data_IF_629967551050
#
_entry.id   IF_629967551050
#
_cell.length_a   1.000
_cell.length_b   1.000
_cell.length_c   1.000
_cell.angle_alpha   90.00
_cell.angle_beta   90.00
_cell.angle_gamma   90.00
#
_symmetry.space_group_name_H-M   'P 1'
#
loop_
_entity.id
_entity.type
_entity.pdbx_description
1 polymer ?
#
# COMPACT_ATOMS: atom_id res chain seq x y z
N UNK A 1 78.16 16.73 -11.88
CA UNK A 1 78.25 15.81 -13.42
C UNK A 1 76.53 16.84 -13.40
N UNK A 2 76.66 17.20 -14.75
CA UNK A 2 75.56 18.08 -14.49
C UNK A 2 74.33 16.96 -15.15
N UNK A 3 73.11 16.97 -14.22
CA UNK A 3 72.30 16.68 -14.24
C UNK A 3 71.52 16.98 -15.77
N UNK A 4 71.24 15.60 -16.67
CA UNK A 4 70.87 15.96 -17.66
C UNK A 4 69.55 15.74 -17.91
N UNK A 5 68.79 16.71 -18.39
CA UNK A 5 67.60 16.94 -18.63
C UNK A 5 66.44 15.88 -18.83
N UNK A 6 66.24 15.29 -18.84
CA UNK A 6 65.40 13.91 -19.69
C UNK A 6 64.55 14.85 -20.07
N UNK A 7 64.13 15.52 -19.66
CA UNK A 7 62.79 16.30 -21.20
C UNK A 7 63.47 16.53 -22.10
N UNK A 8 64.69 17.71 -22.01
CA UNK A 8 65.53 18.43 -22.99
C UNK A 8 65.97 17.31 -24.34
N UNK A 9 66.59 16.22 -23.46
CA UNK A 9 67.02 15.02 -23.91
C UNK A 9 66.39 14.12 -25.39
N UNK A 10 65.16 14.26 -24.16
CA UNK A 10 63.69 13.41 -25.48
C UNK A 10 63.41 14.13 -26.56
N UNK A 11 63.38 15.28 -26.07
CA UNK A 11 62.84 16.48 -27.05
C UNK A 11 63.70 16.58 -28.15
N UNK A 12 65.10 16.18 -28.01
CA UNK A 12 65.91 16.67 -29.05
C UNK A 12 66.25 15.50 -29.88
N UNK A 13 65.57 14.14 -29.61
CA UNK A 13 65.27 13.01 -30.58
C UNK A 13 64.05 12.75 -32.05
N UNK A 14 64.48 13.25 -32.82
CA UNK A 14 63.56 13.23 -33.77
C UNK A 14 62.91 11.77 -34.18
N UNK A 15 63.24 10.68 -34.03
CA UNK A 15 63.03 9.58 -33.89
C UNK A 15 61.76 9.24 -32.94
N UNK A 16 62.03 9.99 -31.96
CA UNK A 16 61.10 10.10 -30.23
C UNK A 16 59.94 10.55 -30.78
N UNK A 17 60.37 11.71 -31.16
CA UNK A 17 58.91 12.49 -31.57
C UNK A 17 57.91 12.26 -32.81
N UNK A 18 58.72 11.63 -33.66
CA UNK A 18 58.06 10.91 -34.74
C UNK A 18 57.15 9.60 -34.54
N UNK A 19 57.79 8.92 -33.23
CA UNK A 19 57.23 7.49 -32.82
C UNK A 19 56.20 7.85 -31.85
N UNK A 20 56.69 9.03 -30.55
CA UNK A 20 55.38 9.86 -29.98
C UNK A 20 54.15 10.79 -30.47
N UNK A 21 54.18 11.30 -31.74
CA UNK A 21 53.06 11.21 -32.51
C UNK A 21 52.44 10.64 -33.17
N UNK A 22 53.20 9.60 -33.81
CA UNK A 22 52.38 8.05 -33.87
C UNK A 22 51.73 7.67 -33.37
N UNK A 23 51.87 7.32 -31.92
CA UNK A 23 51.32 6.81 -30.76
C UNK A 23 50.42 7.63 -30.47
N UNK A 24 50.38 9.02 -30.11
CA UNK A 24 49.58 9.99 -29.52
C UNK A 24 48.33 10.21 -30.80
N UNK A 25 48.99 10.27 -32.22
CA UNK A 25 48.25 10.01 -33.22
C UNK A 25 47.01 8.45 -33.56
N UNK A 26 47.73 7.76 -32.56
CA UNK A 26 47.60 5.96 -32.43
C UNK A 26 46.06 5.89 -31.60
N UNK A 27 46.82 6.68 -30.61
CA UNK A 27 46.09 6.80 -29.08
C UNK A 27 44.84 7.97 -29.21
N UNK A 28 45.25 8.95 -29.85
CA UNK A 28 44.08 10.07 -30.63
C UNK A 28 43.28 8.99 -31.47
N UNK A 29 43.42 7.63 -31.69
CA UNK A 29 42.26 7.42 -32.09
C UNK A 29 41.37 7.97 -31.69
N UNK A 30 40.53 8.65 -33.11
CA UNK A 30 39.25 9.52 -32.86
C UNK A 30 38.70 9.55 -31.75
N UNK A 31 38.59 10.88 -31.31
CA UNK A 31 38.10 10.89 -29.99
C UNK A 31 36.31 9.42 -30.90
N UNK A 32 36.53 8.32 -30.11
CA UNK A 32 35.42 7.64 -30.35
C UNK A 32 34.83 8.47 -29.23
N UNK A 33 34.08 9.59 -29.94
CA UNK A 33 32.92 10.26 -29.35
C UNK A 33 31.98 8.61 -28.71
N UNK A 34 32.36 8.15 -28.18
CA UNK A 34 31.71 7.11 -27.48
C UNK A 34 30.33 8.28 -27.32
N UNK A 35 29.46 8.46 -28.66
CA UNK A 35 28.42 8.84 -28.60
C UNK A 35 27.70 7.71 -27.51
N UNK A 36 27.68 8.11 -26.01
CA UNK A 36 26.47 7.77 -25.17
C UNK A 36 25.46 8.60 -26.32
N UNK A 37 25.31 8.29 -27.11
CA UNK A 37 24.28 7.75 -27.69
C UNK A 37 23.51 7.64 -26.24
N UNK A 38 23.10 8.45 -25.82
CA UNK A 38 22.73 8.42 -24.88
C UNK A 38 21.20 8.11 -25.74
N UNK A 39 21.50 7.28 -25.69
CA UNK A 39 20.35 5.84 -25.35
C UNK A 39 20.17 5.59 -24.58
N UNK A 40 19.49 7.08 -24.04
CA UNK A 40 18.33 6.52 -23.53
C UNK A 40 18.19 5.34 -24.12
N UNK A 41 18.43 4.05 -23.88
CA UNK A 41 17.62 2.83 -24.11
C UNK A 41 16.07 3.56 -23.20
N UNK A 42 15.22 3.76 -24.09
CA UNK A 42 13.76 4.15 -24.01
C UNK A 42 14.00 2.51 -23.64
N UNK A 43 14.35 2.37 -22.20
CA UNK A 43 13.75 0.38 -21.80
C UNK A 43 12.25 0.96 -22.68
N UNK A 44 11.73 -0.34 -23.35
CA UNK A 44 11.10 0.14 -23.68
C UNK A 44 9.62 -0.19 -22.59
N UNK A 45 8.80 0.47 -22.57
CA UNK A 45 7.71 1.59 -21.88
C UNK A 45 7.14 -0.15 -20.73
N UNK A 46 7.54 -1.05 -21.14
CA UNK A 46 7.37 -2.46 -19.76
C UNK A 46 7.28 -1.79 -18.42
N UNK A 47 8.82 -1.19 -18.21
CA UNK A 47 8.93 -0.97 -16.49
C UNK A 47 7.53 -0.31 -16.31
N UNK A 48 7.58 0.78 -17.12
CA UNK A 48 6.70 2.33 -17.51
C UNK A 48 4.98 1.60 -17.34
N UNK A 49 4.60 1.00 -18.12
CA UNK A 49 3.43 0.18 -18.18
C UNK A 49 3.36 -0.68 -16.93
N UNK A 50 3.91 -1.29 -16.13
CA UNK A 50 3.76 -2.04 -14.93
C UNK A 50 3.92 -1.56 -13.94
N UNK A 51 4.70 0.17 -13.75
CA UNK A 51 4.04 0.81 -12.52
C UNK A 51 2.68 1.53 -12.85
N UNK A 52 2.19 1.92 -14.12
CA UNK A 52 0.97 2.57 -14.40
C UNK A 52 0.23 1.62 -14.00
N UNK A 53 0.06 0.42 -14.23
CA UNK A 53 -1.02 -0.47 -14.09
C UNK A 53 -0.90 -0.91 -12.44
N UNK A 54 0.00 -0.86 -11.79
CA UNK A 54 0.33 -0.73 -9.94
C UNK A 54 -0.74 0.15 -9.31
N UNK A 55 0.12 1.55 -10.26
CA UNK A 55 -0.70 2.51 -9.44
C UNK A 55 -2.42 2.83 -9.70
N UNK A 56 -2.49 2.05 -11.24
CA UNK A 56 -4.26 2.46 -11.28
C UNK A 56 -4.74 1.62 -10.33
N UNK A 57 -4.50 0.37 -10.08
CA UNK A 57 -4.78 -0.92 -9.28
C UNK A 57 -5.15 0.32 -7.62
N UNK A 58 -3.69 0.40 -7.04
CA UNK A 58 -3.91 1.30 -5.94
C UNK A 58 -4.76 1.96 -6.22
N UNK A 59 -5.20 3.14 -6.88
CA UNK A 59 -5.95 4.62 -6.96
C UNK A 59 -7.81 3.62 -7.40
N UNK A 60 -7.39 2.59 -7.84
CA UNK A 60 -8.72 2.22 -8.18
C UNK A 60 -9.37 1.93 -6.38
N UNK A 61 -8.58 0.77 -5.80
CA UNK A 61 -8.66 0.22 -4.28
C UNK A 61 -9.06 1.26 -3.58
N UNK A 62 -7.81 1.98 -3.35
CA UNK A 62 -8.01 3.50 -2.20
C UNK A 62 -9.66 4.29 -2.58
N UNK A 63 -10.02 4.51 -4.11
CA UNK A 63 -11.47 5.35 -4.00
C UNK A 63 -12.33 4.12 -3.78
N UNK A 64 -12.65 3.08 -4.35
CA UNK A 64 -13.47 1.86 -3.33
C UNK A 64 -13.53 1.74 -1.71
N UNK A 65 -12.30 2.06 -1.28
CA UNK A 65 -12.33 2.10 -0.01
C UNK A 65 -12.81 3.56 1.23
N UNK A 66 -12.31 4.87 0.27
CA UNK A 66 -13.32 5.29 0.65
C UNK A 66 -14.21 6.02 0.04
N UNK A 67 -14.96 5.28 -0.52
CA UNK A 67 -16.47 5.36 -0.94
C UNK A 67 -17.24 4.43 0.51
N UNK A 68 -16.38 3.45 0.86
CA UNK A 68 -16.76 2.60 1.70
C UNK A 68 -16.83 2.86 3.12
N UNK A 69 -15.90 3.67 3.66
CA UNK A 69 -15.26 4.79 4.79
C UNK A 69 -16.75 5.75 4.63
N UNK A 70 -16.74 6.52 3.25
CA UNK A 70 -18.21 7.56 3.45
C UNK A 70 -19.14 7.04 3.95
N UNK A 71 -19.59 5.61 3.35
CA UNK A 71 -20.93 5.17 3.54
C UNK A 71 -21.37 5.18 4.58
N UNK A 72 -20.03 4.16 5.49
CA UNK A 72 -20.49 4.49 7.03
C UNK A 72 -20.72 5.99 7.59
N UNK A 73 -19.49 7.12 7.36
CA UNK A 73 -20.05 8.29 7.88
C UNK A 73 -21.42 8.95 7.84
N UNK A 74 -21.48 8.29 6.28
CA UNK A 74 -23.21 8.86 5.91
C UNK A 74 -24.40 8.33 6.54
N UNK A 75 -24.03 6.95 7.13
CA UNK A 75 -25.28 5.85 7.53
C UNK A 75 -25.20 6.45 9.43
N UNK A 76 -24.28 7.05 9.71
CA UNK A 76 -24.35 7.67 11.06
C UNK A 76 -25.05 9.04 11.35
N UNK A 77 -25.21 9.30 10.14
CA UNK A 77 -25.86 10.71 9.75
C UNK A 77 -27.66 10.51 9.76
N UNK A 78 -27.85 9.29 9.22
CA UNK A 78 -28.66 9.00 8.72
C UNK A 78 -29.56 8.19 9.86
N UNK A 79 -28.72 7.35 11.11
CA UNK A 79 -29.76 6.25 12.19
C UNK A 79 -29.77 7.93 13.25
N UNK A 80 -30.64 7.18 13.87
CA UNK A 80 -31.00 7.50 15.65
C UNK A 80 -29.96 7.32 16.55
N UNK A 81 -29.11 7.99 17.23
CA UNK A 81 -28.42 7.73 18.27
C UNK A 81 -28.90 7.28 19.90
N UNK A 82 -28.89 6.28 20.12
CA UNK A 82 -29.05 6.09 21.21
C UNK A 82 -27.94 5.23 21.94
N UNK A 83 -27.72 6.19 23.41
CA UNK A 83 -26.53 5.26 23.86
C UNK A 83 -27.00 4.75 25.10
N UNK A 84 -26.49 3.15 25.14
CA UNK A 84 -26.93 2.14 26.18
C UNK A 84 -25.72 1.39 26.48
N UNK A 85 -25.16 1.02 27.46
CA UNK A 85 -24.16 0.43 27.96
C UNK A 85 -22.61 1.37 27.81
N UNK A 86 -22.45 2.88 27.66
CA UNK A 86 -21.34 2.98 27.20
C UNK A 86 -21.39 3.00 26.02
N UNK A 87 -22.09 2.11 24.57
CA UNK A 87 -21.87 2.29 23.57
C UNK A 87 -22.87 3.36 22.99
N UNK A 88 -22.51 3.46 21.16
CA UNK A 88 -23.73 4.72 20.94
C UNK A 88 -24.01 3.67 19.81
N UNK A 89 -25.54 3.38 19.75
CA UNK A 89 -26.23 2.71 19.18
C UNK A 89 -26.83 3.31 18.48
N UNK A 90 -27.09 2.66 16.96
CA UNK A 90 -27.18 3.74 15.84
C UNK A 90 -28.40 3.16 15.34
N UNK A 91 -29.65 3.16 15.56
CA UNK A 91 -30.84 2.76 15.22
C UNK A 91 -31.36 3.31 13.78
N UNK A 92 -30.97 2.08 12.66
CA UNK A 92 -31.21 2.79 11.14
C UNK A 92 -32.55 2.77 10.78
N UNK A 93 -33.03 3.50 9.71
CA UNK A 93 -34.69 3.53 9.20
C UNK A 93 -34.50 2.68 8.49
N UNK A 94 -33.80 1.80 7.76
CA UNK A 94 -33.49 0.73 6.88
C UNK A 94 -32.96 -0.43 7.08
N UNK A 95 -33.49 -1.26 6.65
CA UNK A 95 -32.99 -2.80 6.99
C UNK A 95 -31.39 -2.78 6.67
N UNK A 96 -30.81 -3.24 7.84
CA UNK A 96 -28.65 -3.59 7.18
C UNK A 96 -29.31 -4.64 8.59
N UNK A 97 -28.00 -5.64 7.80
CA UNK A 97 -27.47 -6.25 8.70
C UNK A 97 -26.44 -5.56 10.19
N UNK A 98 -27.13 -6.14 11.22
CA UNK A 98 -26.13 -5.45 12.68
C UNK A 98 -24.71 -5.62 12.05
N UNK A 99 -23.49 -4.20 12.16
CA UNK A 99 -22.43 -4.32 12.08
C UNK A 99 -21.89 -3.25 13.03
N UNK A 100 -20.80 -3.21 13.67
CA UNK A 100 -19.64 -2.00 14.17
C UNK A 100 -18.74 -1.77 13.56
N UNK A 101 -19.05 0.09 14.02
CA UNK A 101 -17.43 0.15 13.45
C UNK A 101 -16.73 1.46 14.44
N UNK A 102 -15.68 1.07 14.79
CA UNK A 102 -15.18 1.47 16.11
C UNK A 102 -16.12 1.47 17.21
N UNK A 103 -16.73 2.90 17.94
CA UNK A 103 -17.64 2.58 18.91
C UNK A 103 -18.91 2.57 18.63
N UNK A 104 -19.08 2.49 17.14
CA UNK A 104 -20.95 2.95 16.21
C UNK A 104 -20.79 1.64 16.17
N UNK A 105 -22.40 1.15 16.67
CA UNK A 105 -23.05 -0.28 16.55
C UNK A 105 -24.21 -0.12 15.54
N UNK A 106 -23.80 -0.56 14.25
CA UNK A 106 -25.54 -0.03 13.93
C UNK A 106 -26.20 -1.37 13.76
N UNK A 107 -27.68 -1.00 14.17
CA UNK A 107 -28.93 -1.78 14.13
C UNK A 107 -30.04 -1.32 13.43
N UNK A 108 -30.79 -2.77 12.99
CA UNK A 108 -32.32 -1.97 12.23
C UNK A 108 -33.25 -3.19 13.41
N UNK A 109 -33.49 -2.26 14.25
CA UNK A 109 -34.73 -2.41 15.10
C UNK A 109 -35.93 -3.68 14.98
N UNK A 110 -36.14 -3.58 13.98
CA UNK A 110 -37.50 -4.12 13.47
C UNK A 110 -37.54 -5.55 13.10
N UNK A 111 -35.92 -5.90 12.58
CA UNK A 111 -35.47 -6.86 12.05
C UNK A 111 -35.33 -7.61 13.55
N UNK A 112 -34.96 -7.63 14.82
CA UNK A 112 -34.13 -8.12 15.57
C UNK A 112 -35.55 -8.63 16.38
N UNK A 113 -35.45 -10.28 16.70
CA UNK A 113 -36.12 -10.77 17.46
C UNK A 113 -35.90 -10.38 18.97
N UNK A 114 -36.60 -10.30 20.54
CA UNK A 114 -36.38 -10.14 21.30
C UNK A 114 -35.44 -10.91 22.22
N UNK A 115 -35.22 -12.25 21.92
CA UNK A 115 -34.63 -13.47 22.39
C UNK A 115 -33.43 -13.32 22.09
N UNK A 116 -33.22 -13.06 20.52
CA UNK A 116 -31.69 -12.98 19.73
C UNK A 116 -31.21 -11.72 20.13
N UNK A 117 -32.04 -10.17 20.50
CA UNK A 117 -31.66 -9.23 20.31
C UNK A 117 -29.94 -9.03 21.29
N UNK A 118 -29.83 -9.58 22.26
CA UNK A 118 -28.66 -9.74 23.49
C UNK A 118 -27.62 -10.58 22.81
N UNK A 119 -27.30 -11.46 22.35
CA UNK A 119 -26.71 -11.99 21.59
C UNK A 119 -25.89 -10.99 20.91
N UNK A 120 -26.81 -10.73 19.70
CA UNK A 120 -26.10 -9.66 18.20
C UNK A 120 -25.39 -8.38 19.25
N UNK A 121 -26.21 -8.20 19.84
CA UNK A 121 -25.71 -6.59 20.38
C UNK A 121 -24.30 -7.29 21.34
N UNK A 122 -24.07 -8.40 21.90
CA UNK A 122 -22.88 -8.78 22.83
C UNK A 122 -21.64 -8.96 21.31
N UNK A 123 -22.38 -9.16 20.77
CA UNK A 123 -21.57 -9.74 19.84
C UNK A 123 -20.83 -8.81 19.07
N UNK A 124 -21.86 -7.52 18.45
CA UNK A 124 -21.52 -6.02 18.54
C UNK A 124 -20.44 -5.46 19.16
N UNK A 125 -20.90 -5.61 20.57
CA UNK A 125 -19.82 -4.98 21.37
C UNK A 125 -18.85 -5.29 21.50
N UNK A 126 -18.28 -6.30 21.31
CA UNK A 126 -17.03 -7.12 21.54
C UNK A 126 -16.17 -6.77 20.30
N UNK A 127 -16.85 -6.36 18.85
CA UNK A 127 -15.94 -5.56 17.89
C UNK A 127 -15.67 -4.55 18.42
N UNK A 128 -16.88 -3.52 19.10
CA UNK A 128 -16.13 -2.28 19.21
C UNK A 128 -15.30 -2.43 20.48
N UNK A 129 -15.28 -3.05 21.24
CA UNK A 129 -14.84 -3.33 22.45
C UNK A 129 -13.03 -3.42 22.45
N UNK A 130 -12.85 -4.53 21.98
CA UNK A 130 -11.11 -4.93 21.23
C UNK A 130 -11.48 -4.09 19.89
N UNK A 131 -11.41 -3.16 19.22
CA UNK A 131 -11.60 -2.61 18.60
C UNK A 131 -10.89 -3.17 17.27
N UNK A 132 -11.90 -4.22 16.95
CA UNK A 132 -11.43 -4.60 15.36
C UNK A 132 -11.30 -4.10 14.53
N UNK A 133 -12.79 -3.07 14.09
CA UNK A 133 -11.92 -1.97 12.58
C UNK A 133 -10.71 -1.50 12.65
N UNK A 134 -9.74 -1.31 13.56
CA UNK A 134 -8.20 -0.80 13.41
C UNK A 134 -7.88 -2.03 12.68
N UNK A 135 -8.24 -3.44 13.14
CA UNK A 135 -7.67 -4.71 12.38
C UNK A 135 -8.03 -4.69 10.76
N UNK A 136 -9.54 -4.35 10.38
CA UNK A 136 -9.64 -4.48 9.20
C UNK A 136 -9.77 -3.34 8.71
N UNK A 137 -8.99 -2.17 9.07
CA UNK A 137 -8.96 -0.85 8.27
C UNK A 137 -7.53 -0.94 7.57
N UNK A 138 -5.75 -1.73 8.82
CA UNK A 138 -4.85 -2.03 8.27
C UNK A 138 -5.08 -3.26 7.09
N UNK A 139 -6.03 -3.87 7.32
CA UNK A 139 -5.43 -5.33 6.51
C UNK A 139 -6.17 -4.52 5.00
N UNK A 140 -7.14 -3.57 5.10
CA UNK A 140 -7.87 -2.94 3.97
C UNK A 140 -6.41 -2.36 3.15
N UNK A 141 -6.23 -1.89 3.98
CA UNK A 141 -4.60 -0.84 3.59
C UNK A 141 -3.23 -1.57 3.03
N UNK A 142 -3.44 -2.28 3.46
CA UNK A 142 -2.17 -3.42 3.37
C UNK A 142 -2.71 -4.22 2.23
N UNK A 143 -3.64 -4.53 1.75
CA UNK A 143 -4.41 -5.35 0.41
C UNK A 143 -4.41 -4.26 -0.42
N UNK A 144 -4.72 -2.90 -0.38
CA UNK A 144 -4.48 -1.81 -1.68
C UNK A 144 -2.85 -1.57 -1.73
N UNK A 145 -2.04 -1.67 -0.91
CA UNK A 145 -0.89 -1.49 -1.63
C UNK A 145 0.03 -2.73 -1.93
N UNK A 146 -0.38 -4.28 -1.67
CA UNK A 146 0.19 -5.32 -2.49
C UNK A 146 -1.19 -5.91 -2.80
N UNK A 147 -1.83 -5.02 -3.56
CA UNK A 147 -3.27 -5.60 -4.43
C UNK A 147 -3.01 -6.87 -5.45
N UNK A 148 -1.97 -6.58 -5.99
CA UNK A 148 -1.32 -7.84 -6.71
C UNK A 148 -1.12 -9.36 -6.03
N UNK A 149 -0.93 -9.67 -4.89
CA UNK A 149 -0.82 -9.95 -4.21
C UNK A 149 -1.45 -11.46 -3.67
N UNK A 150 -1.88 -12.14 -4.17
CA UNK A 150 -2.97 -13.39 -4.04
C UNK A 150 -3.08 -13.40 -2.23
N UNK A 151 -1.38 -13.60 -1.53
CA UNK A 151 -1.84 -14.08 -0.43
C UNK A 151 -2.43 -12.64 0.57
N UNK A 152 -1.99 -11.33 0.46
CA UNK A 152 -2.62 -10.06 0.51
C UNK A 152 -4.16 -10.96 0.90
N UNK A 153 -4.61 -11.12 -0.19
CA UNK A 153 -6.13 -11.23 -0.07
C UNK A 153 -6.51 -12.40 0.95
N UNK A 154 -6.32 -13.88 0.81
CA UNK A 154 -5.99 -14.98 1.83
C UNK A 154 -5.75 -14.44 3.02
N UNK A 155 -4.96 -13.51 3.49
CA UNK A 155 -4.52 -12.81 5.12
C UNK A 155 -5.39 -11.82 5.35
N UNK A 156 -5.96 -11.29 4.74
CA UNK A 156 -7.30 -10.67 4.72
C UNK A 156 -8.78 -11.00 5.66
N UNK A 157 -8.83 -12.34 4.79
CA UNK A 157 -9.85 -13.83 4.93
C UNK A 157 -9.41 -13.95 6.22
N UNK A 158 -8.55 -13.96 6.30
CA UNK A 158 -8.77 -15.31 7.86
C UNK A 158 -8.05 -14.34 8.92
N UNK A 159 -7.71 -13.15 9.00
CA UNK A 159 -8.09 -11.93 9.58
C UNK A 159 -9.39 -11.47 9.84
N UNK A 160 -10.31 -11.35 9.49
CA UNK A 160 -11.78 -11.21 9.62
C UNK A 160 -12.74 -12.75 10.54
N UNK A 161 -11.79 -13.58 9.94
CA UNK A 161 -12.40 -15.33 10.29
C UNK A 161 -12.01 -15.19 11.68
N UNK A 162 -10.87 -14.85 11.95
CA UNK A 162 -10.46 -15.03 13.20
C UNK A 162 -10.92 -13.69 14.43
N UNK A 163 -11.66 -12.17 13.75
CA UNK A 163 -11.92 -11.59 14.43
C UNK A 163 -13.81 -12.07 14.70
N UNK A 164 -14.44 -12.61 13.79
CA UNK A 164 -16.03 -13.36 14.15
C UNK A 164 -15.79 -14.45 15.01
N UNK A 165 -14.18 -15.08 15.27
CA UNK A 165 -14.34 -16.35 16.14
C UNK A 165 -13.68 -15.57 17.36
N UNK A 166 -13.45 -14.37 17.83
CA UNK A 166 -13.11 -13.73 19.06
C UNK A 166 -14.15 -13.51 19.27
N UNK A 167 -15.24 -12.68 18.67
CA UNK A 167 -16.93 -12.05 19.03
C UNK A 167 -17.92 -13.24 19.38
N UNK A 168 -17.99 -14.08 18.59
CA UNK A 168 -18.48 -15.27 18.44
C UNK A 168 -18.23 -15.84 19.61
N UNK A 169 -16.95 -16.26 20.57
CA UNK A 169 -16.38 -16.92 22.06
C UNK A 169 -17.05 -16.33 23.02
N UNK A 170 -17.25 -14.74 22.78
CA UNK A 170 -17.38 -14.02 23.78
C UNK A 170 -18.91 -14.21 24.08
N UNK A 171 -19.61 -14.12 22.77
CA UNK A 171 -21.24 -14.21 23.46
C UNK A 171 -21.66 -15.55 23.63
N UNK A 172 -20.25 -16.64 23.56
CA UNK A 172 -20.77 -18.14 23.85
C UNK A 172 -20.29 -18.14 25.73
N UNK A 173 -19.71 -17.36 25.62
CA UNK A 173 -18.99 -17.13 27.42
C UNK A 173 -19.97 -16.51 28.08
N UNK A 174 -20.99 -15.48 27.71
CA UNK A 174 -21.92 -14.86 28.12
C UNK A 174 -22.84 -15.51 28.48
N UNK A 175 -23.47 -16.57 27.97
CA UNK A 175 -24.75 -17.37 28.04
C UNK A 175 -24.42 -18.53 29.67
#
# INVERSE_FOLDING_TARGET
YPLIDIQQWVQSQPAINEMGAYYANWFMLEEIEVFATKNTMEMPDSISIITYIYYIGVILLSLRFIIQLCSIIRMRFMGKVEEMEGHRIISMPTEVSPFSFFQWIFIYKPSLEEDSQQEILTHEQTHAEQGHSFDVIFSEMANIVCWFNPFMWLLKGEIRLNLEYLADKKVADSL
#
